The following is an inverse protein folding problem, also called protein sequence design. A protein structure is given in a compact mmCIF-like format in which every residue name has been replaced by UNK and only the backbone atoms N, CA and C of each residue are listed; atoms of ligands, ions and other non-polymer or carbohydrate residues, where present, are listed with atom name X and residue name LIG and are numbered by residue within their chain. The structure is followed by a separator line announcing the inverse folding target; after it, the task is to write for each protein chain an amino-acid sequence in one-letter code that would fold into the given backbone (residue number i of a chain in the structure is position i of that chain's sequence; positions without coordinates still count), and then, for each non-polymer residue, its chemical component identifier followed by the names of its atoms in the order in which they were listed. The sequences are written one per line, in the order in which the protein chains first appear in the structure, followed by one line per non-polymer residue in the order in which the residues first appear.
data_IF_517153395098
#
_entry.id   IF_517153395098
#
_cell.length_a   1.000
_cell.length_b   1.000
_cell.length_c   1.000
_cell.angle_alpha   90.00
_cell.angle_beta   90.00
_cell.angle_gamma   90.00
#
_symmetry.space_group_name_H-M   'P 1'
#
loop_
_entity.id
_entity.type
_entity.pdbx_description
1 polymer ?
#
# COMPACT_ATOMS: atom_id res chain seq x y z
N UNK A 1 -22.62 -2.21 -19.93
CA UNK A 1 -23.03 -1.06 -19.26
C UNK A 1 -23.71 -1.71 -17.84
N UNK A 2 -23.12 -0.79 -16.98
CA UNK A 2 -23.94 -0.81 -15.71
C UNK A 2 -24.37 -0.03 -15.38
N UNK A 3 -25.37 -0.21 -14.03
CA UNK A 3 -26.31 1.20 -13.37
C UNK A 3 -25.12 1.71 -12.18
N UNK A 4 -24.90 3.14 -12.47
CA UNK A 4 -24.40 4.29 -11.26
C UNK A 4 -24.43 3.76 -10.10
N UNK A 5 -25.82 3.60 -9.55
CA UNK A 5 -25.89 3.04 -8.52
C UNK A 5 -25.61 1.63 -7.74
N UNK A 6 -25.53 0.91 -8.84
CA UNK A 6 -25.58 -0.61 -8.20
C UNK A 6 -23.53 -0.88 -8.04
N UNK A 7 -22.69 0.31 -8.42
CA UNK A 7 -21.34 0.15 -8.89
C UNK A 7 -21.05 1.34 -7.43
N UNK A 8 -22.11 1.81 -7.31
CA UNK A 8 -21.46 3.14 -6.05
C UNK A 8 -21.96 2.37 -4.85
N UNK A 9 -22.96 1.75 -5.12
CA UNK A 9 -23.62 0.40 -3.36
C UNK A 9 -22.37 -0.57 -3.39
N UNK A 10 -21.92 -0.80 -4.69
CA UNK A 10 -20.97 -2.03 -4.53
C UNK A 10 -19.56 -1.63 -4.05
N UNK A 11 -19.17 -0.70 -3.82
CA UNK A 11 -17.84 0.26 -3.32
C UNK A 11 -17.88 0.43 -2.37
N UNK A 12 -19.28 1.09 -2.19
CA UNK A 12 -19.53 1.71 -0.89
C UNK A 12 -19.96 0.20 0.44
N UNK A 13 -20.21 -0.84 -0.07
CA UNK A 13 -19.86 -1.94 0.93
C UNK A 13 -19.00 -2.89 1.17
N UNK A 14 -18.03 -2.64 -0.19
CA UNK A 14 -16.89 -3.08 -0.58
C UNK A 14 -15.71 -2.06 0.59
N UNK A 15 -15.94 -0.92 0.05
CA UNK A 15 -14.52 -0.21 1.40
C UNK A 15 -14.98 0.27 2.47
N UNK A 16 -16.06 0.38 3.12
CA UNK A 16 -16.54 0.98 4.10
C UNK A 16 -16.56 2.37 4.34
N UNK A 17 -16.16 3.06 3.12
CA UNK A 17 -15.50 4.74 3.07
C UNK A 17 -16.14 5.07 4.32
N UNK A 18 -18.10 5.32 4.43
CA UNK A 18 -18.65 5.68 5.03
C UNK A 18 -18.56 5.66 6.86
N UNK A 19 -17.96 4.74 7.01
CA UNK A 19 -17.05 4.46 8.71
C UNK A 19 -15.89 4.90 8.80
N UNK A 20 -15.00 5.26 7.61
CA UNK A 20 -13.62 6.33 7.97
C UNK A 20 -13.56 7.88 7.96
N UNK A 21 -13.46 8.35 9.40
CA UNK A 21 -13.46 9.85 9.25
C UNK A 21 -12.27 10.57 8.78
N UNK A 22 -12.79 11.23 7.70
CA UNK A 22 -12.15 11.95 6.77
C UNK A 22 -12.14 13.70 6.64
N UNK A 23 -11.44 14.43 6.50
CA UNK A 23 -11.66 16.00 5.88
C UNK A 23 -12.52 15.89 5.07
N UNK A 24 -12.73 15.40 4.29
CA UNK A 24 -13.88 15.74 2.71
C UNK A 24 -14.46 14.28 2.92
N UNK A 25 -15.92 14.92 2.18
CA UNK A 25 -16.87 13.96 2.06
C UNK A 25 -16.49 12.73 1.59
N UNK A 26 -16.97 11.64 2.10
CA UNK A 26 -16.62 10.15 1.51
C UNK A 26 -17.86 9.87 0.47
N UNK A 27 -17.69 8.27 -0.70
CA UNK A 27 -18.59 8.06 -1.74
C UNK A 27 -18.33 9.36 -3.03
N UNK A 28 -19.58 8.94 -3.46
CA UNK A 28 -19.95 9.76 -4.62
C UNK A 28 -19.98 11.06 -4.42
N UNK A 29 -18.71 12.24 -4.66
CA UNK A 29 -18.86 13.40 -4.56
C UNK A 29 -19.81 14.43 -6.24
N UNK A 30 -19.44 13.72 -7.15
CA UNK A 30 -20.35 14.14 -8.61
C UNK A 30 -21.05 13.08 -8.97
N UNK A 31 -21.90 13.23 -9.34
CA UNK A 31 -22.99 12.31 -10.28
C UNK A 31 -22.52 12.41 -11.46
N UNK A 32 -22.32 11.33 -12.45
CA UNK A 32 -22.25 11.03 -13.71
C UNK A 32 -23.29 10.70 -14.68
N UNK A 33 -23.60 9.85 -15.13
CA UNK A 33 -24.62 9.06 -15.78
C UNK A 33 -24.99 7.96 -15.25
N UNK A 34 -25.93 7.63 -15.61
CA UNK A 34 -26.78 6.77 -15.04
C UNK A 34 -26.30 5.23 -15.31
N UNK A 35 -25.89 5.61 -16.20
CA UNK A 35 -25.28 4.10 -16.95
C UNK A 35 -23.89 4.21 -17.46
N UNK A 36 -23.04 3.48 -16.93
CA UNK A 36 -21.44 3.45 -17.04
C UNK A 36 -21.16 2.11 -17.85
N UNK A 37 -19.72 2.49 -18.78
CA UNK A 37 -19.16 1.90 -19.79
C UNK A 37 -17.72 1.53 -19.23
N UNK A 38 -17.52 2.91 -19.00
CA UNK A 38 -16.29 3.15 -18.40
C UNK A 38 -15.75 3.55 -17.13
N UNK A 39 -14.63 2.66 -16.26
CA UNK A 39 -14.70 3.05 -15.17
C UNK A 39 -13.09 3.91 -14.99
N UNK A 40 -13.02 5.06 -14.55
CA UNK A 40 -11.44 5.28 -14.34
C UNK A 40 -10.83 5.45 -12.99
N UNK A 41 -9.78 5.31 -12.30
CA UNK A 41 -9.46 5.23 -11.35
C UNK A 41 -7.77 5.88 -11.70
N UNK A 42 -7.10 6.38 -10.25
CA UNK A 42 -6.02 7.47 -10.59
C UNK A 42 -5.61 7.52 -9.15
N UNK A 43 -5.83 7.44 -7.89
CA UNK A 43 -5.53 7.76 -6.58
C UNK A 43 -4.89 6.68 -5.92
N UNK A 44 -5.70 6.02 -5.08
CA UNK A 44 -5.46 5.12 -4.03
C UNK A 44 -6.55 4.15 -3.80
N UNK A 45 -6.12 3.22 -2.95
CA UNK A 45 -7.47 2.13 -2.62
C UNK A 45 -6.96 1.85 -1.38
N UNK A 46 -7.53 1.40 0.27
CA UNK A 46 -6.75 0.71 0.92
C UNK A 46 -8.35 -0.46 1.42
N UNK A 47 -8.07 -1.57 1.29
CA UNK A 47 -8.43 -2.77 1.62
C UNK A 47 -8.20 -3.96 2.10
N UNK A 48 -8.77 -4.61 2.75
CA UNK A 48 -7.59 -6.08 3.15
C UNK A 48 -7.33 -7.12 2.05
N UNK A 49 -8.01 -7.09 0.86
CA UNK A 49 -8.16 -8.24 0.12
C UNK A 49 -7.31 -7.67 -1.02
N UNK A 50 -7.75 -6.29 -1.55
CA UNK A 50 -7.21 -5.36 -2.95
C UNK A 50 -6.54 -4.35 -2.45
N UNK A 51 -6.11 -3.95 -1.24
CA UNK A 51 -5.86 -2.90 -1.13
C UNK A 51 -4.01 -2.79 -1.10
N UNK A 52 -3.39 -1.78 -1.15
CA UNK A 52 -1.91 -1.48 -1.85
C UNK A 52 -0.92 -2.17 -0.25
N UNK A 53 -1.77 -2.41 0.65
CA UNK A 53 -0.32 -3.31 1.82
C UNK A 53 -0.34 -4.71 0.93
N UNK A 54 -2.00 -5.56 0.67
CA UNK A 54 -2.25 -6.58 0.71
C UNK A 54 -1.21 -6.99 -1.07
N UNK A 55 -1.21 -5.98 -2.00
CA UNK A 55 -0.59 -6.24 -2.95
C UNK A 55 0.91 -5.97 -2.91
N UNK A 56 1.30 -5.26 -2.25
CA UNK A 56 2.71 -4.93 -2.07
C UNK A 56 3.05 -6.78 -1.45
N UNK A 57 2.45 -6.96 -0.73
CA UNK A 57 2.63 -8.04 0.07
C UNK A 57 2.98 -9.33 -0.35
N UNK A 58 1.71 -9.38 -1.60
CA UNK A 58 1.67 -10.36 -2.60
C UNK A 58 2.85 -10.37 -3.45
N UNK A 59 2.99 -9.31 -4.06
CA UNK A 59 3.83 -8.71 -4.97
C UNK A 59 5.59 -9.59 -5.01
N UNK A 60 5.54 -9.05 -3.55
CA UNK A 60 6.68 -9.30 -2.91
C UNK A 60 7.11 -10.52 -2.39
N UNK A 61 6.11 -11.24 -2.76
CA UNK A 61 6.32 -12.72 -2.32
C UNK A 61 6.29 -13.20 -0.73
N UNK A 62 5.92 -12.43 0.06
CA UNK A 62 5.80 -12.45 1.68
C UNK A 62 4.53 -13.57 2.33
N UNK A 63 5.54 -14.69 3.07
CA UNK A 63 4.33 -15.38 3.79
C UNK A 63 3.98 -14.98 4.96
N UNK A 64 2.50 -15.82 5.63
CA UNK A 64 2.18 -15.25 6.78
C UNK A 64 2.13 -13.97 6.88
N UNK A 65 1.70 -13.24 5.97
CA UNK A 65 1.15 -11.21 5.82
C UNK A 65 0.17 -11.46 6.95
N UNK A 66 0.42 -10.48 8.03
CA UNK A 66 -0.46 -10.01 9.00
C UNK A 66 -0.65 -8.55 8.97
N UNK A 67 -2.13 -8.09 9.75
CA UNK A 67 -1.94 -6.95 9.41
C UNK A 67 -2.50 -6.59 10.89
N UNK A 68 -1.68 -4.77 11.84
CA UNK A 68 -2.00 -4.82 12.92
C UNK A 68 -2.32 -3.45 13.47
N UNK A 69 -3.08 -2.80 14.11
CA UNK A 69 -3.69 -1.44 14.36
C UNK A 69 -1.94 -0.51 14.33
N UNK A 70 -1.88 -0.03 13.51
CA UNK A 70 -1.36 1.53 13.80
C UNK A 70 -1.85 3.13 13.16
N UNK A 71 -1.16 3.91 14.49
CA UNK A 71 -1.93 5.20 14.49
C UNK A 71 -2.94 5.12 14.57
N UNK A 72 -3.72 4.32 15.46
CA UNK A 72 -5.23 4.65 15.66
C UNK A 72 -6.11 3.30 14.29
N UNK A 73 -5.37 3.27 13.26
CA UNK A 73 -5.88 2.40 12.64
C UNK A 73 -5.99 0.90 12.34
N UNK A 74 -6.91 0.13 12.59
CA UNK A 74 -6.63 -1.29 12.52
C UNK A 74 -6.79 -1.52 11.26
N UNK A 75 -5.52 -2.49 11.14
CA UNK A 75 -5.09 -3.12 9.50
C UNK A 75 -4.01 -2.17 8.64
N UNK A 76 -3.48 -1.54 9.50
CA UNK A 76 -2.74 -0.39 8.61
C UNK A 76 -1.41 -0.87 8.58
N UNK A 77 -0.58 -1.49 9.75
CA UNK A 77 0.56 -1.63 9.86
C UNK A 77 0.52 -3.37 8.92
N UNK A 78 1.51 -3.91 8.01
CA UNK A 78 1.67 -4.95 7.69
C UNK A 78 2.86 -5.37 8.03
N UNK A 79 3.06 -7.40 8.33
CA UNK A 79 4.51 -7.52 8.51
C UNK A 79 4.06 -9.28 8.23
N UNK A 80 5.07 -9.27 7.43
CA UNK A 80 5.62 -10.69 7.45
C UNK A 80 6.78 -11.62 7.09
N UNK A 81 7.39 -13.07 6.45
CA UNK A 81 8.52 -13.45 6.55
C UNK A 81 8.79 -13.70 4.99
N UNK A 82 9.76 -13.47 4.62
CA UNK A 82 10.40 -13.54 3.14
C UNK A 82 10.75 -14.98 3.51
N UNK A 83 10.27 -16.04 2.16
CA UNK A 83 10.51 -17.29 2.18
C UNK A 83 12.19 -17.68 1.87
N UNK A 84 12.99 -16.49 1.67
CA UNK A 84 14.83 -16.49 1.62
C UNK A 84 14.84 -15.28 2.54
N UNK A 85 15.85 -15.59 3.28
CA UNK A 85 16.28 -14.20 4.25
C UNK A 85 17.21 -13.69 2.88
N UNK A 86 17.06 -12.21 2.92
CA UNK A 86 17.68 -11.53 1.68
C UNK A 86 18.68 -10.34 2.33
N UNK A 87 19.64 -10.32 1.39
CA UNK A 87 20.64 -8.88 2.04
C UNK A 87 19.72 -7.69 1.29
N UNK A 88 19.97 -6.26 2.33
CA UNK A 88 19.36 -5.22 1.78
C UNK A 88 19.19 -4.51 0.26
N UNK A 89 20.56 -4.75 0.00
CA UNK A 89 20.47 -4.30 -1.51
C UNK A 89 19.88 -5.31 -2.33
N UNK A 90 19.97 -6.82 -2.38
CA UNK A 90 18.85 -8.00 -3.38
C UNK A 90 17.24 -7.55 -2.85
N UNK A 91 16.94 -7.56 -1.63
CA UNK A 91 15.25 -7.26 -1.08
C UNK A 91 14.88 -5.54 -2.24
N UNK A 92 16.01 -4.55 -2.28
CA UNK A 92 16.02 -3.19 -3.05
C UNK A 92 16.32 -3.44 -3.90
N UNK A 93 16.72 -4.59 -5.38
CA UNK A 93 16.31 -4.96 -6.30
C UNK A 93 14.87 -5.50 -6.34
N UNK A 94 14.33 -6.67 -5.33
CA UNK A 94 13.06 -6.82 -5.61
C UNK A 94 12.14 -5.83 -5.46
N UNK A 95 12.60 -4.94 -4.92
CA UNK A 95 11.35 -3.59 -4.24
C UNK A 95 11.25 -3.07 -5.50
N UNK A 96 12.29 -2.67 -6.38
CA UNK A 96 12.28 -2.07 -7.40
C UNK A 96 11.67 -2.15 -8.65
N UNK A 97 11.98 -4.10 -8.53
CA UNK A 97 11.00 -5.01 -9.65
C UNK A 97 9.50 -4.47 -9.62
N UNK A 98 9.27 -4.57 -8.26
CA UNK A 98 7.42 -4.46 -7.80
C UNK A 98 7.42 -3.52 -8.13
N UNK A 99 7.99 -2.34 -7.75
CA UNK A 99 7.27 -0.69 -7.57
C UNK A 99 7.86 -0.23 -8.78
N UNK A 100 8.57 -0.61 -9.70
CA UNK A 100 9.02 0.32 -10.51
C UNK A 100 9.85 1.10 -10.25
N UNK A 101 10.30 1.70 -9.09
CA UNK A 101 11.07 2.22 -8.51
C UNK A 101 12.01 2.07 -7.33
N UNK A 102 13.60 2.02 -7.75
CA UNK A 102 14.36 1.96 -6.73
C UNK A 102 14.06 2.41 -5.20
N UNK A 103 14.30 1.94 -3.97
CA UNK A 103 14.09 2.23 -3.12
C UNK A 103 15.18 3.12 -2.56
N UNK A 104 15.22 4.38 -1.70
CA UNK A 104 16.60 4.37 -0.28
C UNK A 104 16.59 3.34 0.39
N UNK A 105 17.57 3.00 0.47
CA UNK A 105 17.89 2.13 1.39
C UNK A 105 18.80 2.84 2.84
N UNK A 106 18.00 2.49 3.75
CA UNK A 106 18.28 3.45 5.17
C UNK A 106 18.84 3.36 6.32
N UNK A 107 20.22 3.04 7.08
CA UNK A 107 20.41 1.95 7.76
C UNK A 107 20.29 0.51 8.16
N UNK A 108 21.26 0.58 6.83
CA UNK A 108 21.77 -1.15 6.37
C UNK A 108 22.81 -1.72 7.57
N UNK A 109 22.40 -2.73 8.23
CA UNK A 109 22.61 -3.16 9.37
C UNK A 109 23.95 -4.48 9.17
N UNK A 110 24.29 -4.82 7.72
CA UNK A 110 24.74 -6.11 6.94
C UNK A 110 24.08 -7.16 7.18
N UNK A 111 22.93 -7.70 7.62
CA UNK A 111 22.03 -8.47 8.55
C UNK A 111 21.60 -9.25 7.28
N UNK A 112 20.73 -10.57 7.40
CA UNK A 112 20.26 -11.21 6.36
C UNK A 112 18.74 -10.34 7.20
N UNK A 113 17.91 -10.17 6.98
CA UNK A 113 16.37 -9.31 6.40
C UNK A 113 15.29 -10.84 6.14
N UNK A 114 14.55 -11.36 7.02
CA UNK A 114 13.66 -12.30 6.79
C UNK A 114 12.33 -11.67 7.26
N UNK A 115 12.09 -10.85 8.01
CA UNK A 115 10.59 -10.68 9.07
C UNK A 115 10.76 -9.09 8.40
N UNK A 116 9.92 -9.31 7.52
CA UNK A 116 9.69 -7.66 6.80
C UNK A 116 7.95 -7.02 7.16
N UNK A 117 8.24 -5.64 8.12
CA UNK A 117 7.41 -4.30 7.82
C UNK A 117 7.02 -3.79 6.99
N UNK A 118 5.68 -3.78 6.86
CA UNK A 118 5.52 -2.41 5.46
C UNK A 118 4.01 -1.61 5.59
N UNK A 119 3.87 -0.59 5.24
CA UNK A 119 2.95 0.17 4.95
C UNK A 119 2.91 1.47 4.00
N UNK A 120 1.94 1.19 3.03
CA UNK A 120 2.14 2.18 1.50
C UNK A 120 1.90 3.42 2.22
N UNK A 121 2.12 4.66 1.51
CA UNK A 121 2.20 6.04 1.69
C UNK A 121 3.14 6.65 2.87
N UNK A 122 2.60 7.64 3.53
CA UNK A 122 3.27 8.46 4.80
C UNK A 122 3.56 7.76 5.62
N UNK A 123 3.80 6.27 5.75
CA UNK A 123 3.71 5.70 6.88
C UNK A 123 4.92 5.31 7.86
N UNK A 124 5.94 6.12 7.35
CA UNK A 124 7.64 6.49 8.39
C UNK A 124 7.18 6.32 9.52
N UNK A 125 5.74 6.89 10.45
CA UNK A 125 5.86 7.06 11.91
C UNK A 125 5.58 5.71 12.16
N UNK A 126 5.45 4.15 11.66
CA UNK A 126 5.12 3.36 12.35
C UNK A 126 6.54 2.01 12.35
N UNK A 127 7.86 2.92 11.76
CA UNK A 127 9.05 2.28 12.12
C UNK A 127 9.46 1.43 13.54
N UNK A 128 8.91 2.71 14.60
CA UNK A 128 8.87 2.05 16.22
C UNK A 128 8.15 0.59 16.10
N UNK A 129 6.91 0.45 15.67
CA UNK A 129 5.99 -0.33 16.08
C UNK A 129 6.14 -1.88 14.69
N UNK A 130 7.07 -1.37 13.57
CA UNK A 130 7.62 -2.68 12.97
C UNK A 130 8.48 -2.96 13.56
N UNK A 131 9.69 -2.56 14.60
CA UNK A 131 10.41 -2.56 15.34
C UNK A 131 10.26 -3.52 16.35
N UNK A 132 8.97 -3.13 17.06
CA UNK A 132 8.10 -4.08 18.06
C UNK A 132 7.70 -5.27 17.93
N UNK A 133 7.40 -5.43 16.44
CA UNK A 133 7.11 -6.51 15.77
C UNK A 133 8.65 -7.72 15.61
N UNK A 134 9.64 -7.35 15.94
CA UNK A 134 10.88 -7.83 15.45
C UNK A 134 11.17 -7.97 13.77
N UNK A 135 10.87 -6.94 13.28
CA UNK A 135 11.04 -7.24 11.85
C UNK A 135 12.43 -6.07 12.02
N UNK A 136 12.89 -7.20 10.74
CA UNK A 136 14.43 -6.71 10.59
C UNK A 136 14.57 -5.40 9.39
N UNK A 137 13.26 -5.24 8.94
CA UNK A 137 13.70 -4.09 8.13
C UNK A 137 12.04 -3.61 8.08
N UNK A 138 11.86 -2.52 7.23
CA UNK A 138 10.15 -1.96 7.20
C UNK A 138 10.46 -1.44 5.77
N UNK A 139 9.00 -1.35 4.92
CA UNK A 139 9.04 -0.15 3.85
C UNK A 139 7.99 0.87 4.08
N UNK A 140 8.14 2.12 3.76
CA UNK A 140 6.94 2.96 3.57
C UNK A 140 7.21 3.94 2.62
N UNK A 141 6.32 4.91 2.22
CA UNK A 141 6.61 5.43 1.02
C UNK A 141 7.30 7.38 1.36
N UNK A 142 7.19 7.76 2.12
CA UNK A 142 8.07 8.66 2.60
C UNK A 142 8.74 8.67 3.58
N UNK A 143 9.64 9.39 3.45
CA UNK A 143 10.89 9.45 5.07
C UNK A 143 10.89 10.87 5.61
N UNK A 144 11.56 10.81 6.61
CA UNK A 144 11.83 12.22 7.49
C UNK A 144 13.61 11.86 7.73
N UNK A 145 13.95 13.08 8.02
CA UNK A 145 15.14 12.93 8.85
C UNK A 145 15.14 12.15 10.17
N UNK A 146 13.96 12.43 11.23
CA UNK A 146 14.00 11.61 12.24
C UNK A 146 14.19 10.22 11.57
N UNK A 147 13.29 9.96 10.64
CA UNK A 147 13.36 8.20 10.54
C UNK A 147 14.64 7.68 10.19
N UNK A 148 15.74 7.98 9.51
CA UNK A 148 16.90 7.78 9.65
C UNK A 148 18.04 7.75 10.76
N UNK A 149 17.58 8.25 11.93
CA UNK A 149 18.03 8.35 13.17
C UNK A 149 17.68 7.03 13.71
N UNK A 150 15.69 6.75 13.74
CA UNK A 150 15.43 5.71 14.39
C UNK A 150 15.82 4.20 14.21
N UNK A 151 15.64 4.69 12.30
CA UNK A 151 16.17 2.87 11.59
C UNK A 151 17.38 2.82 12.56
N UNK A 152 18.65 3.65 12.62
CA UNK A 152 19.59 2.94 13.24
C UNK A 152 19.46 2.80 14.68
N UNK A 153 19.08 3.32 15.51
CA UNK A 153 18.51 3.26 16.95
C UNK A 153 17.85 2.06 17.54
N UNK A 154 16.58 1.35 16.56
CA UNK A 154 16.01 0.35 16.47
C UNK A 154 16.87 -1.10 16.12
N UNK A 155 17.65 -0.80 15.22
CA UNK A 155 18.63 -1.75 14.38
C UNK A 155 17.63 -2.13 13.12
N UNK A 156 16.68 -1.26 12.52
CA UNK A 156 15.42 -1.49 11.09
C UNK A 156 16.33 -0.99 10.29
N UNK A 157 16.49 -1.72 9.04
CA UNK A 157 16.95 -1.13 8.17
C UNK A 157 15.58 -0.68 7.36
N UNK A 158 15.36 0.50 6.87
CA UNK A 158 14.45 1.39 6.23
C UNK A 158 14.11 1.16 4.63
N UNK A 159 13.40 1.29 3.88
CA UNK A 159 13.39 1.31 2.55
C UNK A 159 12.36 2.11 2.33
N UNK A 160 12.77 3.28 1.66
CA UNK A 160 12.19 4.78 1.37
C UNK A 160 11.55 4.06 -0.41
N UNK A 161 10.49 3.90 -0.44
CA UNK A 161 9.91 3.57 -1.45
C UNK A 161 8.81 4.51 -2.33
N UNK A 162 9.11 5.50 -2.09
CA UNK A 162 8.13 7.06 -2.48
C UNK A 162 6.27 6.92 -2.74
N UNK A 163 5.74 7.91 -2.17
CA UNK A 163 4.33 7.86 -1.74
C UNK A 163 3.64 7.47 -2.82
N UNK A 164 3.59 8.35 -3.96
CA UNK A 164 3.08 8.02 -5.27
C UNK A 164 2.86 6.09 -5.60
N UNK A 165 4.27 5.66 -5.34
CA UNK A 165 5.24 4.47 -5.93
C UNK A 165 4.64 2.93 -5.40
N UNK A 166 4.28 3.41 -3.90
CA UNK A 166 3.57 2.63 -2.94
C UNK A 166 1.84 2.31 -2.80
N UNK A 167 1.56 3.48 -3.32
CA UNK A 167 -0.37 3.19 -3.48
C UNK A 167 -1.03 3.02 -4.68
N UNK A 168 -0.42 2.96 -5.98
CA UNK A 168 -0.80 3.01 -7.17
C UNK A 168 -1.30 1.60 -7.33
N UNK A 169 -1.10 0.08 -6.10
CA UNK A 169 -1.93 -0.81 -6.69
C UNK A 169 -3.50 -1.15 -5.99
N UNK A 170 -3.79 -0.96 -4.75
CA UNK A 170 -5.02 -1.02 -4.79
C UNK A 170 -5.78 -0.42 -5.35
N UNK A 171 -5.94 0.79 -5.99
CA UNK A 171 -6.69 1.22 -7.19
C UNK A 171 -6.74 1.12 -8.44
N UNK A 172 -5.87 0.13 -8.80
CA UNK A 172 -5.74 -0.78 -10.00
C UNK A 172 -6.59 -1.89 -9.89
N UNK A 173 -6.36 -2.81 -8.75
CA UNK A 173 -6.77 -3.40 -8.29
C UNK A 173 -8.58 -3.60 -8.05
N UNK A 174 -8.61 -2.65 -7.03
CA UNK A 174 -10.21 -2.38 -7.31
C UNK A 174 -10.83 -1.94 -8.89
N UNK A 175 -10.26 -1.66 -9.61
CA UNK A 175 -10.88 -0.98 -10.71
C UNK A 175 -10.70 -1.87 -11.43
N UNK A 176 -10.17 -3.33 -11.57
CA UNK A 176 -9.79 -3.93 -12.07
C UNK A 176 -11.06 -5.39 -11.44
N UNK A 177 -11.27 -5.19 -10.52
CA UNK A 177 -12.71 -6.18 -9.50
C UNK A 177 -13.77 -5.42 -10.50
N UNK A 178 -13.92 -4.43 -10.70
CA UNK A 178 -15.16 -3.60 -10.68
C UNK A 178 -15.45 -3.79 -12.41
N UNK A 179 -14.27 -3.64 -12.98
CA UNK A 179 -14.40 -4.36 -14.62
C UNK A 179 -14.75 -5.75 -14.96
N UNK A 180 -14.53 -6.60 -13.77
CA UNK A 180 -14.71 -7.93 -14.16
C UNK A 180 -16.06 -8.07 -13.41
N UNK A 181 -16.75 -7.47 -12.24
CA UNK A 181 -17.81 -7.72 -11.57
C UNK A 181 -18.97 -7.15 -12.38
N UNK A 182 -18.54 -5.71 -13.08
CA UNK A 182 -19.89 -5.02 -13.81
C UNK A 182 -20.01 -5.80 -15.85
N UNK A 183 -18.67 -6.29 -15.84
CA UNK A 183 -18.29 -6.26 -17.42
C UNK A 183 -18.06 -4.60 -17.94
N UNK A 184 -17.19 -4.40 -17.26
CA UNK A 184 -16.87 -2.55 -18.04
C UNK A 184 -15.61 -2.25 -18.02
N UNK A 185 -15.44 -1.55 -19.13
CA UNK A 185 -14.03 -1.46 -19.78
C UNK A 185 -12.97 -0.46 -18.37
N UNK A 186 -11.92 -1.09 -17.69
CA UNK A 186 -11.42 -0.17 -16.74
C UNK A 186 -9.99 0.53 -17.33
N UNK A 187 -9.67 1.84 -17.17
CA UNK A 187 -8.69 2.48 -17.34
C UNK A 187 -8.14 3.50 -16.18
N UNK A 188 -6.99 2.74 -15.72
CA UNK A 188 -5.70 3.53 -14.38
C UNK A 188 -5.19 4.62 -15.55
N UNK A 189 -5.65 5.49 -14.86
CA UNK A 189 -4.45 6.82 -15.35
C UNK A 189 -3.50 6.93 -14.42
N UNK A 190 -2.40 6.43 -14.72
CA UNK A 190 -1.26 7.26 -13.59
C UNK A 190 -0.55 8.17 -14.26
N UNK A 191 -0.91 9.20 -13.18
CA UNK A 191 0.04 10.23 -13.47
C UNK A 191 1.08 10.87 -12.84
N UNK A 192 2.24 10.74 -12.80
CA UNK A 192 3.46 10.64 -12.15
C UNK A 192 3.29 11.57 -10.82
N UNK A 193 3.37 11.87 -9.69
CA UNK A 193 3.24 12.67 -8.80
C UNK A 193 4.94 12.41 -8.18
N UNK A 194 5.81 13.38 -8.66
CA UNK A 194 7.08 13.31 -7.49
C UNK A 194 7.57 12.93 -6.42
N UNK A 195 6.14 13.37 -5.76
CA UNK A 195 6.30 13.44 -3.62
C UNK A 195 6.78 12.19 -3.37
#
# INVERSE_FOLDING_TARGET
MAALDDIVQHVNRTLVAAAIPDYCPNGLQVEGRSEVATLISGVTACEAVFGNNAEIGRRLGIEGAQAVAAGGTEGLLWFGDLTAALGAEALAERIDQVLARRPLVVADHGRPIRRFGWCSGGAQGFLADAARLGCDAYLSGEISEKTMHEARELGVTYFHAGHHASERFGVQALGEHLADHFSLTHRFIDIDNPA
#
